data_IF_280634902925
#
_entry.id   IF_280634902925
#
_cell.length_a   1.000
_cell.length_b   1.000
_cell.length_c   1.000
_cell.angle_alpha   90.00
_cell.angle_beta   90.00
_cell.angle_gamma   90.00
#
_symmetry.space_group_name_H-M   'P 1'
#
loop_
_entity.id
_entity.type
_entity.pdbx_description
1 polymer ?
#
# COMPACT_ATOMS: atom_id res chain seq x y z
N UNK A 1 12.51 -8.93 -11.69
CA UNK A 1 11.07 -8.89 -12.01
C UNK A 1 10.74 -8.44 -13.41
N UNK A 2 11.90 -7.94 -14.02
CA UNK A 2 11.52 -7.33 -15.81
C UNK A 2 10.37 -6.51 -15.88
N UNK A 3 9.85 -5.67 -14.88
CA UNK A 3 9.09 -4.28 -14.82
C UNK A 3 10.23 -3.24 -15.00
N UNK A 4 9.67 -2.56 -16.42
CA UNK A 4 10.00 -1.18 -16.26
C UNK A 4 8.44 0.34 -16.13
N UNK A 5 8.05 -0.24 -16.30
CA UNK A 5 6.49 0.92 -15.81
C UNK A 5 5.93 0.67 -14.29
N UNK A 6 5.66 1.61 -14.24
CA UNK A 6 4.69 1.62 -12.66
C UNK A 6 3.76 2.62 -12.81
N UNK A 7 2.30 1.84 -12.56
CA UNK A 7 1.28 2.33 -13.33
C UNK A 7 0.82 2.71 -11.92
N UNK A 8 0.07 4.26 -11.90
CA UNK A 8 -0.12 5.11 -10.61
C UNK A 8 -1.59 5.78 -10.80
N UNK A 9 -2.44 5.40 -9.74
CA UNK A 9 -3.64 5.65 -9.84
C UNK A 9 -4.40 7.30 -8.87
N UNK A 10 -2.98 7.51 -8.27
CA UNK A 10 -3.55 8.68 -7.29
C UNK A 10 -1.73 9.39 -6.62
N UNK A 11 -1.80 10.51 -6.40
CA UNK A 11 -0.65 11.30 -6.13
C UNK A 11 -1.18 12.30 -5.08
N UNK A 12 -1.76 13.43 -5.58
CA UNK A 12 -2.50 14.27 -5.30
C UNK A 12 -4.21 14.65 -5.03
N UNK A 13 -4.50 14.74 -3.91
CA UNK A 13 -5.99 14.56 -3.66
C UNK A 13 -6.57 15.45 -2.31
N UNK A 14 -6.96 16.70 -2.13
CA UNK A 14 -7.23 17.70 -1.37
C UNK A 14 -8.35 16.77 -0.32
N UNK A 15 -7.89 16.14 0.96
CA UNK A 15 -9.30 15.16 1.58
C UNK A 15 -8.39 14.93 2.61
N UNK A 16 -9.59 14.70 3.38
CA UNK A 16 -9.46 14.68 5.04
C UNK A 16 -9.29 12.39 4.82
N UNK A 17 -8.65 11.69 5.71
CA UNK A 17 -8.24 10.34 5.80
C UNK A 17 -9.80 9.93 5.92
N UNK A 18 -10.32 8.91 5.61
CA UNK A 18 -11.52 8.31 5.71
C UNK A 18 -12.33 8.63 4.91
N UNK A 19 -12.43 10.06 4.24
CA UNK A 19 -13.52 10.63 3.13
C UNK A 19 -14.26 11.76 3.90
N UNK A 20 -13.68 11.89 5.23
CA UNK A 20 -14.32 12.70 6.30
C UNK A 20 -14.87 13.97 5.49
N UNK A 21 -15.96 14.63 5.70
CA UNK A 21 -16.15 16.16 5.11
C UNK A 21 -14.81 16.93 5.49
N UNK A 22 -14.36 18.13 4.65
CA UNK A 22 -13.46 18.91 5.58
C UNK A 22 -13.83 20.22 6.54
N UNK A 23 -15.04 20.28 6.81
CA UNK A 23 -14.98 20.76 8.00
C UNK A 23 -15.52 19.85 9.18
N UNK A 24 -15.39 18.74 8.92
CA UNK A 24 -15.25 17.81 10.15
C UNK A 24 -14.34 18.42 10.95
N UNK A 25 -14.82 18.65 12.58
CA UNK A 25 -13.67 18.82 13.54
C UNK A 25 -12.51 17.80 13.81
N UNK A 26 -12.88 16.53 12.77
CA UNK A 26 -11.59 14.92 13.25
C UNK A 26 -11.42 14.94 12.05
N UNK A 27 -11.23 15.55 11.18
CA UNK A 27 -10.53 15.80 9.88
C UNK A 27 -9.11 15.57 10.03
N UNK A 28 -8.66 14.27 9.62
CA UNK A 28 -6.83 14.53 9.42
C UNK A 28 -6.80 14.63 8.00
N UNK A 29 -5.94 15.62 7.72
CA UNK A 29 -5.40 15.91 5.71
C UNK A 29 -5.17 13.97 5.62
N UNK A 30 -4.83 13.25 4.64
CA UNK A 30 -4.61 12.52 4.25
C UNK A 30 -2.84 12.95 3.25
N UNK A 31 -2.24 12.15 3.21
CA UNK A 31 -0.81 12.13 3.10
C UNK A 31 -0.28 12.75 1.52
N UNK A 32 -1.69 12.25 0.69
CA UNK A 32 -2.11 12.92 -0.72
C UNK A 32 -2.68 14.68 -0.77
N UNK A 33 -3.18 14.77 0.42
CA UNK A 33 -3.40 16.06 0.41
C UNK A 33 -2.19 17.38 0.98
N UNK A 34 -0.76 16.42 0.80
CA UNK A 34 0.35 17.27 0.71
C UNK A 34 1.18 17.03 -0.28
N UNK A 35 0.71 15.95 -1.55
CA UNK A 35 1.62 15.14 -2.75
C UNK A 35 2.62 14.35 -1.78
N UNK A 36 2.45 13.39 -0.97
CA UNK A 36 3.76 12.63 0.09
C UNK A 36 3.08 11.91 -0.25
N UNK A 37 1.84 10.99 -0.26
CA UNK A 37 1.88 9.97 -1.16
C UNK A 37 1.24 9.23 -2.52
N UNK A 38 1.67 8.07 -2.96
CA UNK A 38 1.20 7.58 -4.28
C UNK A 38 0.61 6.57 -4.44
N UNK A 39 -0.68 6.47 -4.95
CA UNK A 39 -1.59 4.95 -4.37
C UNK A 39 -1.07 3.81 -6.12
N UNK A 40 -0.22 3.02 -6.30
CA UNK A 40 0.08 1.96 -7.45
C UNK A 40 -0.67 1.19 -7.37
N UNK A 41 -1.37 1.02 -8.70
CA UNK A 41 -2.04 0.08 -9.27
C UNK A 41 -1.08 -0.92 -9.77
N UNK A 42 -0.66 -0.86 -10.35
CA UNK A 42 0.21 -2.34 -11.23
C UNK A 42 1.25 -2.08 -11.63
N UNK A 43 2.06 -2.58 -12.39
CA UNK A 43 3.60 -2.55 -13.30
C UNK A 43 3.20 -3.24 -14.48
N UNK A 44 4.26 -2.66 -15.65
CA UNK A 44 4.21 -3.29 -16.80
C UNK A 44 5.26 -4.03 -16.92
N UNK A 45 5.03 -4.93 -17.78
CA UNK A 45 6.57 -5.90 -18.23
C UNK A 45 7.18 -5.26 -19.26
N UNK A 46 8.47 -5.52 -19.22
CA UNK A 46 9.33 -4.39 -20.46
C UNK A 46 9.42 -5.27 -21.60
N UNK A 47 9.06 -4.71 -22.60
CA UNK A 47 9.17 -4.94 -23.98
C UNK A 47 7.46 -5.63 -24.03
N UNK A 48 6.53 -5.51 -23.35
CA UNK A 48 5.64 -6.02 -23.62
C UNK A 48 4.07 -4.80 -23.47
N UNK A 49 3.10 -5.41 -23.38
CA UNK A 49 1.94 -4.88 -23.24
C UNK A 49 1.20 -5.18 -21.84
N UNK A 50 2.33 -6.13 -21.44
CA UNK A 50 1.00 -7.55 -20.35
C UNK A 50 1.70 -6.40 -18.88
N UNK A 51 0.84 -6.38 -18.08
CA UNK A 51 0.39 -5.35 -17.14
C UNK A 51 -0.07 -6.67 -15.93
N UNK A 52 0.77 -6.67 -14.76
CA UNK A 52 0.02 -6.79 -13.27
C UNK A 52 -0.26 -5.69 -12.61
N UNK A 53 -1.46 -5.89 -12.43
CA UNK A 53 -2.60 -5.22 -11.66
C UNK A 53 -2.77 -5.40 -10.12
N UNK A 54 -3.03 -4.53 -9.30
CA UNK A 54 -3.29 -5.30 -8.08
C UNK A 54 -5.12 -5.77 -8.11
N UNK A 55 -5.61 -5.03 -8.67
CA UNK A 55 -7.54 -5.09 -9.00
C UNK A 55 -7.32 -7.15 -9.34
N UNK A 56 -6.39 -7.25 -10.14
CA UNK A 56 -6.52 -8.46 -11.23
C UNK A 56 -5.90 -9.80 -10.85
N UNK A 57 -4.70 -9.50 -10.04
CA UNK A 57 -3.77 -10.18 -9.98
C UNK A 57 -3.34 -10.37 -8.96
N UNK A 58 -3.89 -9.22 -7.60
CA UNK A 58 -3.34 -9.94 -6.45
C UNK A 58 -4.54 -10.80 -5.34
N UNK A 59 -4.10 -11.96 -5.10
CA UNK A 59 -4.67 -12.55 -4.29
C UNK A 59 -4.24 -12.48 -3.04
N UNK A 60 -5.95 -11.93 -2.52
CA UNK A 60 -6.04 -11.83 -0.74
C UNK A 60 -5.86 -13.02 0.17
N UNK A 61 -4.59 -13.27 0.54
CA UNK A 61 -4.61 -14.10 1.73
C UNK A 61 -5.12 -14.02 2.96
N UNK A 62 -5.33 -14.68 3.96
CA UNK A 62 -5.48 -14.30 4.98
C UNK A 62 -3.96 -14.43 5.81
N UNK A 63 -3.81 -13.45 6.52
CA UNK A 63 -2.75 -13.29 7.58
C UNK A 63 -1.73 -12.44 7.11
N UNK A 64 -0.26 -12.19 7.55
CA UNK A 64 0.54 -11.19 6.93
C UNK A 64 0.91 -10.76 5.19
N UNK A 65 0.71 -9.74 4.87
CA UNK A 65 1.18 -9.58 3.48
C UNK A 65 2.56 -10.44 2.83
N UNK A 66 3.93 -9.76 4.09
CA UNK A 66 4.69 -10.53 4.55
C UNK A 66 5.55 -11.62 4.98
N UNK A 67 5.69 -12.76 4.29
CA UNK A 67 6.13 -13.23 3.20
C UNK A 67 5.19 -13.54 2.62
N UNK A 68 3.43 -13.32 3.44
CA UNK A 68 2.07 -14.36 2.59
C UNK A 68 2.26 -15.59 1.94
N UNK A 69 1.14 -15.72 1.09
CA UNK A 69 1.66 -17.19 0.00
C UNK A 69 1.04 -17.04 -0.96
N UNK A 70 1.34 -16.36 -1.96
CA UNK A 70 1.09 -15.87 -3.53
C UNK A 70 1.09 -16.93 -4.12
N UNK A 71 0.01 -17.04 -5.19
CA UNK A 71 -0.08 -17.73 -5.91
C UNK A 71 0.07 -17.52 -7.47
N UNK A 72 0.81 -18.10 -8.51
CA UNK A 72 0.98 -17.68 -9.89
C UNK A 72 2.21 -16.62 -9.69
N UNK A 73 2.49 -16.52 -11.31
CA UNK A 73 3.49 -15.37 -11.54
C UNK A 73 2.92 -14.14 -11.12
N UNK A 74 2.22 -13.29 -11.59
CA UNK A 74 1.53 -11.83 -11.34
C UNK A 74 1.78 -11.97 -9.83
N UNK A 75 0.65 -12.31 -9.12
CA UNK A 75 0.73 -12.46 -7.76
C UNK A 75 1.78 -12.52 -6.91
N UNK A 76 2.62 -13.32 -7.31
CA UNK A 76 4.31 -13.47 -6.69
C UNK A 76 5.58 -12.61 -6.82
N UNK A 77 4.63 -11.82 -8.36
CA UNK A 77 5.59 -10.30 -8.78
C UNK A 77 5.30 -9.40 -7.61
N UNK A 78 4.08 -9.49 -7.53
CA UNK A 78 2.98 -7.97 -6.83
C UNK A 78 3.46 -8.33 -5.40
N UNK A 79 3.73 -9.35 -4.56
CA UNK A 79 4.11 -9.44 -3.03
C UNK A 79 5.49 -9.15 -3.36
N UNK A 80 5.83 -9.81 -4.26
CA UNK A 80 7.92 -9.70 -3.86
C UNK A 80 7.86 -8.19 -4.10
N UNK A 81 7.04 -7.07 -4.54
CA UNK A 81 7.59 -5.71 -4.96
C UNK A 81 7.10 -5.31 -3.35
N UNK A 82 5.83 -5.81 -2.59
CA UNK A 82 4.90 -5.11 -1.46
C UNK A 82 6.69 -5.90 -0.47
N UNK A 83 6.75 -6.83 -0.50
CA UNK A 83 7.69 -6.69 0.80
C UNK A 83 9.36 -6.25 0.33
N UNK A 84 9.96 -6.17 -0.76
CA UNK A 84 10.58 -5.54 -0.91
C UNK A 84 10.57 -3.90 -0.76
N UNK A 85 9.48 -3.20 -1.19
CA UNK A 85 9.88 -2.16 -0.12
C UNK A 85 9.62 -1.36 0.99
N UNK A 86 9.16 -2.69 1.43
CA UNK A 86 8.96 -3.10 3.35
C UNK A 86 10.04 -3.09 3.67
N UNK A 87 10.92 -4.25 3.35
CA UNK A 87 11.92 -4.73 3.87
C UNK A 87 13.28 -3.53 3.73
N UNK A 88 13.01 -3.02 2.39
CA UNK A 88 14.24 -1.90 2.12
C UNK A 88 13.78 -0.28 2.80
N UNK A 89 12.65 -0.18 3.24
CA UNK A 89 11.88 0.74 4.19
C UNK A 89 11.94 1.81 3.28
N UNK A 90 11.48 1.63 1.55
CA UNK A 90 11.64 2.68 0.72
C UNK A 90 10.30 3.67 1.08
N UNK A 91 9.60 3.23 1.74
CA UNK A 91 8.21 3.72 2.52
C UNK A 91 8.00 4.01 3.72
N UNK A 92 7.11 4.92 4.73
CA UNK A 92 6.95 4.68 5.92
C UNK A 92 5.57 4.15 6.31
N UNK A 93 4.88 4.14 5.12
CA UNK A 93 3.88 3.01 5.18
C UNK A 93 3.32 2.81 4.20
N UNK A 94 2.97 1.62 3.99
CA UNK A 94 2.85 0.72 2.94
C UNK A 94 1.15 0.01 3.46
N UNK A 95 0.18 0.31 2.88
CA UNK A 95 -0.92 -0.49 2.39
C UNK A 95 -1.73 -1.16 1.52
N UNK A 96 -1.40 -2.33 1.20
CA UNK A 96 -1.93 -3.34 0.74
C UNK A 96 -2.94 -3.92 0.63
N UNK A 97 -3.78 -4.55 -0.35
CA UNK A 97 -5.04 -4.72 -0.76
C UNK A 97 -5.41 -6.06 0.54
N UNK A 98 -4.31 -6.60 1.28
CA UNK A 98 -5.12 -7.21 2.47
C UNK A 98 -5.15 -6.26 3.52
N UNK A 99 -5.04 -4.96 3.78
CA UNK A 99 -5.50 -4.10 4.98
C UNK A 99 -7.12 -4.06 4.66
N UNK A 100 -7.71 -3.29 3.80
CA UNK A 100 -9.12 -3.30 3.49
C UNK A 100 -9.95 -3.05 2.41
N UNK A 101 -10.88 -3.11 2.21
CA UNK A 101 -11.42 -2.46 0.74
C UNK A 101 -11.22 -1.51 0.13
N UNK A 102 -10.95 -0.47 0.75
CA UNK A 102 -10.39 0.83 -0.15
C UNK A 102 -9.33 0.73 -1.19
N UNK A 103 -8.02 -0.46 -0.10
CA UNK A 103 -6.81 -0.43 -1.11
C UNK A 103 -6.92 -1.69 -1.89
N UNK A 104 -8.37 -2.23 -2.64
CA UNK A 104 -8.10 -3.82 -3.21
C UNK A 104 -7.51 -3.45 -4.63
N UNK A 105 -7.71 -2.36 -4.65
CA UNK A 105 -6.96 -2.12 -6.17
C UNK A 105 -5.40 -0.91 -6.53
N UNK A 106 -4.87 -0.71 -5.29
CA UNK A 106 -3.56 -0.17 -5.16
C UNK A 106 -2.65 -0.21 -3.81
N UNK A 107 -1.66 -0.29 -3.86
CA UNK A 107 -0.77 -0.08 -2.86
C UNK A 107 -0.74 1.14 -2.43
N UNK A 108 -1.46 1.98 -1.03
CA UNK A 108 -1.24 3.08 -0.41
C UNK A 108 0.66 3.02 -0.55
N UNK A 109 1.22 4.01 -0.63
CA UNK A 109 2.62 4.57 0.40
C UNK A 109 2.79 5.51 0.26
N UNK A 110 3.41 5.83 0.99
CA UNK A 110 4.05 7.51 1.64
C UNK A 110 5.01 7.73 2.30
N UNK A 111 5.49 8.78 2.11
CA UNK A 111 7.11 8.91 2.69
C UNK A 111 6.68 9.46 4.28
N UNK A 112 5.50 9.65 4.88
CA UNK A 112 5.24 10.04 6.42
C UNK A 112 5.06 11.63 6.23
N UNK A 113 5.36 11.84 7.84
CA UNK A 113 5.25 13.49 7.92
C UNK A 113 4.50 13.47 9.16
N UNK A 114 3.61 12.62 9.55
CA UNK A 114 2.92 13.23 11.03
C UNK A 114 2.78 11.21 11.91
N UNK A 115 3.59 11.31 12.58
CA UNK A 115 4.02 9.91 13.94
C UNK A 115 3.71 8.82 12.94
N UNK A 116 4.69 7.78 12.27
CA UNK A 116 4.96 6.33 12.28
C UNK A 116 6.19 6.20 12.24
N UNK A 117 7.31 6.42 12.58
CA UNK A 117 8.22 6.03 13.20
C UNK A 117 8.75 6.12 14.06
N UNK A 118 8.13 5.27 15.32
CA UNK A 118 9.07 5.15 16.68
C UNK A 118 10.59 5.31 16.85
N UNK A 119 11.51 5.80 16.96
CA UNK A 119 13.05 5.11 17.15
C UNK A 119 13.49 3.71 17.43
N UNK A 120 11.91 2.90 17.50
CA UNK A 120 12.36 1.83 18.31
C UNK A 120 11.55 0.45 17.16
N UNK A 121 10.88 0.40 16.42
CA UNK A 121 9.92 -0.08 15.49
C UNK A 121 8.65 -0.49 15.61
N UNK A 122 8.34 -0.36 16.42
CA UNK A 122 6.74 -0.72 17.40
C UNK A 122 5.88 0.07 16.60
N UNK A 123 4.79 -0.92 16.06
CA UNK A 123 3.62 -0.43 15.83
C UNK A 123 2.36 0.22 16.20
N UNK A 124 1.89 1.05 15.36
CA UNK A 124 1.41 2.64 15.78
C UNK A 124 -0.47 2.83 15.51
N UNK A 125 -0.84 1.59 14.28
CA UNK A 125 -2.08 2.17 13.80
C UNK A 125 -2.42 0.63 12.98
N UNK A 126 -3.87 -0.34 13.46
CA UNK A 126 -4.12 -1.35 13.03
C UNK A 126 -4.36 -1.33 11.08
N UNK A 127 -3.60 -2.19 10.63
CA UNK A 127 -3.21 -2.58 9.27
C UNK A 127 -2.50 -1.72 8.52
N UNK A 128 -1.78 -1.05 9.04
CA UNK A 128 -0.21 -0.62 8.88
C UNK A 128 0.67 -1.84 8.74
N UNK A 129 0.50 -2.52 8.44
CA UNK A 129 1.43 -3.64 8.13
C UNK A 129 3.14 -3.82 8.47
N UNK A 130 3.65 -3.60 10.04
CA UNK A 130 4.53 -4.36 10.55
C UNK A 130 4.15 -5.63 11.35
N UNK A 131 4.44 -7.16 10.25
CA UNK A 131 4.36 -8.11 10.84
C UNK A 131 3.26 -8.41 11.53
N UNK A 132 2.60 -9.30 10.65
CA UNK A 132 1.24 -10.28 11.59
C UNK A 132 1.22 -10.43 13.09
N UNK A 133 0.00 -10.52 12.75
CA UNK A 133 -0.74 -10.12 14.50
C UNK A 133 -2.07 -9.67 14.73
N UNK A 134 -3.44 -10.58 14.33
CA UNK A 134 -4.42 -10.61 14.70
C UNK A 134 -5.66 -9.71 14.88
N UNK A 135 -6.24 -10.03 13.73
CA UNK A 135 -7.68 -9.57 12.88
C UNK A 135 -8.22 -8.81 14.72
N UNK A 136 -9.15 -7.73 14.95
CA UNK A 136 -9.84 -7.52 16.02
C UNK A 136 -10.81 -6.76 15.04
N UNK A 137 -12.05 -7.11 14.86
CA UNK A 137 -13.45 -6.58 14.61
C UNK A 137 -13.61 -5.60 13.03
#
# INVERSE_FOLDING_TARGET
LGMDEVIHIGIYNYRCIGGLPLSDPDCVLSKHSFGRAIDLYGFGLAGSTTEYTLLDDWNITSGATCPGAPTGAADTALHTIACAMWSEGAFQTILTPNYNADHRNHFHVDTGGSFIKDRHGEQLLPGIDPLGGLHEH
#
